data_IF_180427541329
#
_entry.id   IF_180427541329
#
_cell.length_a   1.000
_cell.length_b   1.000
_cell.length_c   1.000
_cell.angle_alpha   90.00
_cell.angle_beta   90.00
_cell.angle_gamma   90.00
#
_symmetry.space_group_name_H-M   'P 1'
#
loop_
_entity.id
_entity.type
_entity.pdbx_description
1 polymer ?
#
# COMPACT_ATOMS: atom_id res chain seq x y z
N UNK A 1 -3.25 5.03 21.96
CA UNK A 1 -3.31 5.53 20.22
C UNK A 1 -2.06 5.63 19.19
N UNK A 2 -0.65 5.91 19.72
CA UNK A 2 0.38 5.50 19.14
C UNK A 2 0.22 4.35 18.45
N UNK A 3 0.37 3.11 19.41
CA UNK A 3 0.90 1.94 18.84
C UNK A 3 -0.25 1.27 17.76
N UNK A 4 -1.75 1.93 17.87
CA UNK A 4 -2.42 1.79 16.72
C UNK A 4 -2.32 2.55 15.80
N UNK A 5 -1.41 3.71 15.51
CA UNK A 5 -1.35 4.25 14.18
C UNK A 5 -0.12 4.08 13.46
N UNK A 6 0.73 3.35 14.75
CA UNK A 6 2.32 2.74 14.03
C UNK A 6 1.78 1.02 13.50
N UNK A 7 1.68 0.40 14.18
CA UNK A 7 0.52 -1.25 13.73
C UNK A 7 -0.58 -0.85 12.37
N UNK A 8 -1.19 1.09 11.89
CA UNK A 8 -1.57 0.86 10.62
C UNK A 8 -0.94 1.36 9.84
N UNK A 9 0.22 2.05 9.94
CA UNK A 9 1.45 2.71 8.80
C UNK A 9 2.10 1.49 8.26
N UNK A 10 2.31 0.58 9.51
CA UNK A 10 3.19 -0.57 9.03
C UNK A 10 2.49 -1.38 8.18
N UNK A 11 1.21 -2.12 8.32
CA UNK A 11 0.27 -2.45 7.30
C UNK A 11 0.29 -1.89 6.21
N UNK A 12 0.05 -0.27 5.81
CA UNK A 12 0.42 0.45 5.05
C UNK A 12 0.87 0.17 3.93
N UNK A 13 2.62 -0.03 4.65
CA UNK A 13 3.74 -0.17 4.05
C UNK A 13 3.76 -1.34 3.26
N UNK A 14 3.34 -2.18 4.20
CA UNK A 14 3.36 -3.63 3.69
C UNK A 14 2.68 -3.92 2.54
N UNK A 15 1.46 -3.51 2.72
CA UNK A 15 0.55 -3.37 1.35
C UNK A 15 1.28 -2.69 0.30
N UNK A 16 1.64 -1.39 0.34
CA UNK A 16 2.32 -1.22 -0.63
C UNK A 16 3.19 -1.76 -1.26
N UNK A 17 4.47 -2.35 -0.32
CA UNK A 17 5.29 -3.35 -0.96
C UNK A 17 5.20 -4.50 -1.17
N UNK A 18 3.51 -5.19 -1.05
CA UNK A 18 2.85 -6.28 -1.78
C UNK A 18 2.85 -5.33 -3.28
N UNK A 19 2.43 -4.50 -3.55
CA UNK A 19 1.57 -3.89 -4.68
C UNK A 19 3.12 -3.69 -5.74
N UNK A 20 3.92 -3.24 -5.17
CA UNK A 20 5.00 -3.13 -5.85
C UNK A 20 6.27 -4.34 -6.40
N UNK A 21 6.17 -5.35 -5.57
CA UNK A 21 6.80 -6.71 -5.67
C UNK A 21 5.77 -7.92 -6.62
N UNK A 22 4.80 -8.16 -5.92
CA UNK A 22 3.38 -8.68 -6.86
C UNK A 22 2.13 -7.87 -7.26
N UNK A 23 2.56 -6.79 -8.36
CA UNK A 23 1.80 -6.18 -8.84
C UNK A 23 0.24 -7.22 -9.28
N UNK A 24 0.62 -8.40 -10.01
CA UNK A 24 -0.21 -9.62 -10.34
C UNK A 24 -0.68 -10.20 -9.20
N UNK A 25 -0.65 -9.86 -7.85
CA UNK A 25 -1.29 -10.57 -6.74
C UNK A 25 -2.86 -10.20 -6.84
N UNK A 26 -4.00 -11.66 -6.64
CA UNK A 26 -5.10 -11.79 -6.23
C UNK A 26 -5.88 -10.15 -5.67
N UNK A 27 -4.80 -9.94 -4.88
CA UNK A 27 -5.21 -8.70 -4.01
C UNK A 27 -5.54 -7.67 -5.06
N UNK A 28 -4.60 -7.41 -5.94
CA UNK A 28 -5.05 -6.33 -6.88
C UNK A 28 -5.38 -6.82 -8.14
N UNK A 29 -5.79 -7.76 -8.22
CA UNK A 29 -6.65 -7.73 -9.61
C UNK A 29 -8.21 -7.86 -9.66
N UNK A 30 -8.35 -6.90 -10.57
CA UNK A 30 -10.12 -6.87 -10.59
C UNK A 30 -10.61 -7.87 -10.61
N UNK A 31 -11.74 -7.20 -9.65
CA UNK A 31 -12.35 -8.84 -9.39
C UNK A 31 -13.57 -8.44 -10.97
N UNK A 32 -13.83 -10.24 -11.16
CA UNK A 32 -14.24 -10.35 -12.44
C UNK A 32 -13.52 -9.98 -13.65
N UNK A 33 -12.47 -9.55 -14.30
CA UNK A 33 -11.35 -9.88 -15.17
C UNK A 33 -10.07 -10.81 -15.52
N UNK A 34 -10.89 -11.43 -16.00
CA UNK A 34 -9.52 -12.89 -16.53
C UNK A 34 -9.01 -12.63 -17.80
N UNK A 35 -8.70 -11.41 -18.13
CA UNK A 35 -7.82 -10.85 -19.28
C UNK A 35 -6.75 -10.73 -18.73
N UNK A 36 -5.04 -10.58 -19.67
CA UNK A 36 -3.93 -10.36 -19.03
C UNK A 36 -4.02 -8.98 -18.76
N UNK A 37 -3.70 -9.12 -17.46
CA UNK A 37 -3.33 -7.48 -16.74
C UNK A 37 -2.71 -6.37 -17.68
N UNK A 38 -3.26 -5.27 -18.35
CA UNK A 38 -2.87 -4.23 -19.21
C UNK A 38 -1.54 -4.03 -18.41
N UNK A 39 -0.21 -3.73 -19.86
CA UNK A 39 0.81 -3.49 -18.79
C UNK A 39 0.34 -1.51 -17.90
N UNK A 40 -0.43 -1.22 -18.47
CA UNK A 40 -0.59 0.19 -17.78
C UNK A 40 -1.81 0.13 -16.31
N UNK A 41 -1.99 -1.32 -16.40
CA UNK A 41 -2.54 -2.00 -14.99
C UNK A 41 -1.64 -1.76 -14.07
N UNK A 42 -0.64 -2.65 -14.30
CA UNK A 42 0.53 -3.30 -13.73
C UNK A 42 1.81 -1.88 -13.16
N UNK A 43 1.50 -1.05 -14.42
CA UNK A 43 2.56 0.15 -13.68
C UNK A 43 1.71 0.99 -13.06
N UNK A 44 0.38 1.32 -13.10
CA UNK A 44 -0.44 2.34 -11.97
C UNK A 44 -0.55 1.71 -10.56
N UNK A 45 -0.70 -0.18 -10.39
CA UNK A 45 -0.47 -0.22 -9.13
C UNK A 45 1.02 -0.62 -8.52
N UNK A 46 1.94 -0.49 -8.94
CA UNK A 46 3.33 -0.29 -8.84
C UNK A 46 3.44 1.30 -7.96
N UNK A 47 2.68 2.19 -8.99
CA UNK A 47 2.69 3.94 -8.42
C UNK A 47 1.69 3.79 -7.69
N UNK A 48 0.68 3.47 -7.56
CA UNK A 48 -0.15 3.01 -6.31
C UNK A 48 0.26 2.54 -4.73
N UNK A 49 1.67 1.80 -5.03
CA UNK A 49 2.01 1.12 -4.09
C UNK A 49 3.29 1.82 -3.46
N UNK A 50 3.66 2.71 -4.18
CA UNK A 50 4.78 3.59 -3.74
C UNK A 50 4.11 4.81 -3.09
N UNK A 51 3.19 5.32 -3.28
CA UNK A 51 2.02 6.41 -2.76
C UNK A 51 1.46 5.83 -1.61
N UNK A 52 1.26 4.30 -1.04
CA UNK A 52 0.88 3.81 -0.50
C UNK A 52 2.13 3.28 0.62
N UNK A 53 2.89 3.17 0.14
CA UNK A 53 4.52 3.50 1.45
C UNK A 53 4.43 4.83 1.89
N UNK A 54 4.37 5.69 1.34
CA UNK A 54 4.59 7.42 1.43
C UNK A 54 3.46 7.74 2.56
N UNK A 55 2.18 7.15 2.31
CA UNK A 55 0.94 7.14 3.02
C UNK A 55 1.35 6.53 4.43
N UNK A 56 1.93 5.39 4.42
CA UNK A 56 1.88 4.95 5.67
C UNK A 56 3.36 5.33 7.04
N UNK A 57 4.45 5.87 5.86
CA UNK A 57 5.34 6.76 7.15
C UNK A 57 4.76 7.72 7.65
N UNK A 58 3.61 9.11 6.58
CA UNK A 58 3.01 9.73 6.96
C UNK A 58 1.78 9.40 8.24
N UNK A 59 1.78 8.30 8.00
CA UNK A 59 0.99 7.71 9.46
C UNK A 59 1.22 7.35 10.61
N UNK A 60 2.43 6.96 10.62
CA UNK A 60 3.57 6.84 11.74
C UNK A 60 3.98 8.07 12.24
N UNK A 61 4.41 9.04 11.48
CA UNK A 61 4.82 10.91 12.29
C UNK A 61 3.81 11.01 12.75
N UNK A 62 2.91 11.13 11.85
CA UNK A 62 1.61 12.04 12.84
C UNK A 62 0.97 11.28 13.71
N UNK A 63 1.21 9.66 13.99
CA UNK A 63 1.39 8.80 15.47
C UNK A 63 1.90 8.95 16.25
N UNK A 64 3.05 9.32 16.21
CA UNK A 64 4.37 9.96 17.08
C UNK A 64 3.89 11.45 17.20
N UNK A 65 3.25 12.30 17.01
CA UNK A 65 2.83 13.42 17.26
C UNK A 65 1.94 13.18 18.78
N UNK A 66 0.83 11.98 19.11
CA UNK A 66 0.75 11.50 20.44
C UNK A 66 0.97 11.38 21.31
N UNK A 67 2.62 11.34 21.15
CA UNK A 67 3.61 10.93 22.30
C UNK A 67 3.95 11.81 23.08
N UNK A 68 4.21 13.20 22.38
CA UNK A 68 4.60 14.67 23.01
C UNK A 68 3.67 15.36 23.53
#
# INVERSE_FOLDING_TARGET
>A
MFIFYFLMGVCVIALGILAIKRPDSWLFKRIGDDREPIDTWLSYVKFAGVISIIMGVIIIILGMQHLF
#
